data_IF_240225734551
#
_entry.id   IF_240225734551
#
_cell.length_a   1.000
_cell.length_b   1.000
_cell.length_c   1.000
_cell.angle_alpha   90.00
_cell.angle_beta   90.00
_cell.angle_gamma   90.00
#
_symmetry.space_group_name_H-M   'P 1'
#
loop_
_entity.id
_entity.type
_entity.pdbx_description
1 polymer ?
#
# COMPACT_ATOMS: atom_id res chain seq x y z
N UNK A 1 25.45 -5.72 5.99
CA UNK A 1 24.12 -5.75 4.59
C UNK A 1 23.95 -4.32 4.10
N UNK A 2 23.91 -4.50 2.89
CA UNK A 2 23.81 -2.89 1.90
C UNK A 2 21.92 -3.51 1.48
N UNK A 3 20.87 -3.22 2.35
CA UNK A 3 19.46 -3.07 2.42
C UNK A 3 19.87 -2.19 1.14
N UNK A 4 19.35 -2.91 -0.43
CA UNK A 4 18.86 -2.34 -1.53
C UNK A 4 17.39 -1.73 -1.00
N UNK A 5 17.24 -0.67 -0.99
CA UNK A 5 15.22 -0.26 -0.56
C UNK A 5 14.92 -0.22 -2.46
N UNK A 6 13.91 -1.09 -1.52
CA UNK A 6 13.79 -1.58 -3.50
C UNK A 6 11.77 -0.89 -3.34
N UNK A 7 11.28 -0.45 -3.93
CA UNK A 7 9.56 -0.09 -4.51
C UNK A 7 8.97 -1.51 -4.41
N UNK A 8 8.16 -1.35 -3.70
CA UNK A 8 7.36 -2.50 -3.36
C UNK A 8 6.88 -3.04 -4.11
N UNK A 9 6.13 -4.24 -4.79
CA UNK A 9 5.54 -4.76 -5.56
C UNK A 9 4.00 -4.56 -5.35
N UNK A 10 3.35 -4.56 -6.33
CA UNK A 10 1.60 -4.91 -6.23
C UNK A 10 1.40 -5.93 -5.28
N UNK A 11 1.99 -7.38 -5.16
CA UNK A 11 1.63 -8.24 -4.20
C UNK A 11 2.11 -7.80 -3.07
N UNK A 12 3.36 -7.43 -2.35
CA UNK A 12 3.51 -7.01 -1.09
C UNK A 12 2.81 -5.18 -1.04
N UNK A 13 2.24 -4.78 -1.89
CA UNK A 13 1.14 -3.76 -1.39
C UNK A 13 0.13 -4.48 -1.22
N UNK A 14 -0.37 -5.78 -1.91
CA UNK A 14 -1.62 -6.35 -1.66
C UNK A 14 -1.93 -6.92 -0.13
N UNK A 15 -0.88 -7.63 -0.27
CA UNK A 15 -0.29 -8.41 1.18
C UNK A 15 -0.78 -7.52 2.49
N UNK A 16 0.16 -6.05 2.42
CA UNK A 16 0.25 -5.51 3.63
C UNK A 16 -1.49 -4.90 3.45
N UNK A 17 -1.70 -4.26 2.76
CA UNK A 17 -3.26 -3.90 2.85
C UNK A 17 -4.24 -4.70 3.53
N UNK A 18 -4.14 -6.25 2.81
CA UNK A 18 -5.24 -7.27 3.39
C UNK A 18 -4.58 -7.51 4.83
N UNK A 19 -3.63 -7.46 5.00
CA UNK A 19 -3.09 -7.70 6.62
C UNK A 19 -4.21 -7.29 7.39
N UNK A 20 -4.69 -5.74 7.30
CA UNK A 20 -4.92 -4.86 7.52
C UNK A 20 -6.60 -4.15 7.68
N UNK A 21 -7.16 -4.95 6.94
CA UNK A 21 -8.41 -4.81 6.32
C UNK A 21 -9.48 -6.39 7.16
N UNK A 22 -8.37 -7.42 6.87
CA UNK A 22 -8.85 -8.68 7.20
C UNK A 22 -9.40 -9.60 6.29
N UNK A 23 -8.96 -9.35 5.14
CA UNK A 23 -8.50 -10.08 4.01
C UNK A 23 -8.12 -11.25 4.04
N UNK A 24 -7.91 -12.07 2.68
CA UNK A 24 -6.96 -12.90 2.14
C UNK A 24 -6.20 -12.18 1.04
N UNK A 25 -5.20 -11.86 0.80
CA UNK A 25 -5.26 -10.88 -0.64
C UNK A 25 -5.16 -11.31 -2.13
N UNK A 26 -5.52 -12.65 -2.05
CA UNK A 26 -6.00 -13.06 -3.47
C UNK A 26 -7.37 -12.32 -3.99
N UNK A 27 -8.40 -11.90 -2.76
CA UNK A 27 -9.44 -11.45 -3.14
C UNK A 27 -9.34 -10.24 -2.96
N UNK A 28 -8.21 -9.56 -2.98
CA UNK A 28 -8.30 -8.36 -3.74
C UNK A 28 -7.64 -7.99 -5.08
N UNK A 29 -8.59 -7.63 -5.56
CA UNK A 29 -8.26 -7.37 -6.39
C UNK A 29 -7.38 -6.13 -7.41
N UNK A 30 -6.67 -5.74 -8.35
CA UNK A 30 -5.73 -4.34 -8.57
C UNK A 30 -6.65 -3.74 -8.37
N UNK A 31 -7.81 -3.84 -9.23
CA UNK A 31 -8.32 -1.80 -9.12
C UNK A 31 -9.58 -2.14 -7.84
N UNK A 32 -9.41 -2.96 -7.04
CA UNK A 32 -10.61 -2.39 -5.46
C UNK A 32 -10.15 -1.07 -5.14
N UNK A 33 -11.21 -0.64 -4.49
CA UNK A 33 -11.28 0.73 -3.74
C UNK A 33 -10.73 -0.46 -2.27
N UNK A 34 -10.09 0.20 -1.95
CA UNK A 34 -9.65 -0.53 -0.24
C UNK A 34 -10.26 -0.14 0.14
N UNK A 35 -10.96 1.86 0.11
CA UNK A 35 -11.37 2.00 1.65
C UNK A 35 -12.80 1.32 1.22
N UNK A 36 -13.24 1.01 0.24
CA UNK A 36 -14.76 0.32 0.32
C UNK A 36 -14.53 -1.47 0.69
N UNK A 37 -13.33 -1.67 0.89
CA UNK A 37 -12.83 -3.60 1.54
C UNK A 37 -13.03 -2.87 2.96
N UNK A 38 -12.60 -1.64 3.29
CA UNK A 38 -12.46 -1.30 4.89
C UNK A 38 -10.84 -0.67 5.40
N UNK A 39 -10.28 -0.64 4.51
CA UNK A 39 -8.77 0.38 4.58
C UNK A 39 -9.49 1.44 4.90
N UNK A 40 -8.79 2.19 6.03
CA UNK A 40 -9.37 3.68 6.76
C UNK A 40 -8.08 4.37 6.86
N UNK A 41 -8.23 5.40 6.96
CA UNK A 41 -6.98 6.59 7.32
C UNK A 41 -5.73 6.44 7.79
N UNK A 42 -6.23 6.08 8.50
CA UNK A 42 -5.22 5.20 9.53
C UNK A 42 -4.39 3.77 9.26
N UNK A 43 -5.10 2.86 8.57
CA UNK A 43 -3.91 1.98 7.89
C UNK A 43 -3.11 2.27 7.15
N UNK A 44 -3.29 3.87 6.33
CA UNK A 44 -2.76 4.78 4.86
C UNK A 44 -1.40 5.06 5.87
N UNK A 45 -2.13 5.84 7.01
CA UNK A 45 -0.70 6.14 7.96
C UNK A 45 0.43 5.22 8.38
N UNK A 46 -0.21 4.81 8.69
CA UNK A 46 0.42 3.39 8.90
C UNK A 46 1.53 2.62 7.61
N UNK A 47 0.88 1.99 6.64
CA UNK A 47 1.51 2.14 5.10
C UNK A 47 2.94 2.52 5.19
N UNK A 48 2.27 4.52 5.10
CA UNK A 48 3.34 5.59 4.90
C UNK A 48 4.67 5.42 5.72
N UNK A 49 4.37 5.07 7.54
CA UNK A 49 5.48 5.34 8.19
C UNK A 49 6.57 4.03 7.74
N UNK A 50 5.71 2.94 7.74
CA UNK A 50 6.35 1.72 7.01
C UNK A 50 7.34 1.98 6.05
N UNK A 51 6.98 2.58 4.76
CA UNK A 51 7.70 2.73 4.00
C UNK A 51 8.25 4.29 4.00
N UNK A 52 8.06 4.66 4.80
CA UNK A 52 9.43 6.19 4.96
C UNK A 52 10.52 5.55 5.72
N UNK A 53 10.25 4.34 6.44
CA UNK A 53 11.34 4.02 7.26
C UNK A 53 11.98 3.41 6.60
N UNK A 54 11.60 2.60 5.61
CA UNK A 54 12.62 1.74 4.59
C UNK A 54 13.39 2.82 3.70
N UNK A 55 12.76 3.82 3.71
CA UNK A 55 13.86 4.92 2.52
C UNK A 55 12.90 5.41 1.51
N UNK A 56 11.52 4.68 1.23
CA UNK A 56 10.51 5.05 0.27
C UNK A 56 10.10 6.69 0.48
N UNK A 57 9.75 7.38 -0.50
CA UNK A 57 9.23 9.06 -0.18
C UNK A 57 7.46 8.57 -0.79
N UNK A 58 6.69 8.39 -0.02
CA UNK A 58 5.09 8.40 -0.37
C UNK A 58 4.56 9.21 0.97
N UNK A 59 3.42 9.59 0.03
CA UNK A 59 2.78 10.77 1.09
C UNK A 59 1.14 10.29 1.00
N UNK A 60 0.67 10.27 1.85
CA UNK A 60 -1.24 10.90 2.33
C UNK A 60 -1.70 11.11 1.03
N UNK A 61 -1.78 12.42 0.31
CA UNK A 61 -2.11 12.74 -0.86
C UNK A 61 -2.11 11.70 -1.73
N UNK A 62 -0.99 11.60 -2.33
CA UNK A 62 -0.76 10.52 -3.34
C UNK A 62 -1.41 9.00 -3.27
N UNK A 63 -1.18 8.31 -1.50
CA UNK A 63 -2.54 7.51 -1.57
C UNK A 63 -3.44 7.20 -1.21
N UNK A 64 -4.24 8.33 -0.92
CA UNK A 64 -6.00 8.67 -0.76
C UNK A 64 -6.50 9.06 -1.98
N UNK A 65 -5.79 9.64 -2.79
CA UNK A 65 -6.05 10.28 -4.34
C UNK A 65 -7.07 9.11 -5.06
N UNK A 66 -5.78 7.59 -4.74
CA UNK A 66 -6.51 6.95 -5.55
C UNK A 66 -6.10 5.44 -4.35
N UNK A 67 -7.43 5.07 -3.99
CA UNK A 67 -6.85 3.83 -2.91
C UNK A 67 -6.91 2.22 -3.51
N UNK A 68 -6.11 2.29 -5.00
CA UNK A 68 -5.87 1.21 -5.14
C UNK A 68 -4.44 0.66 -5.64
N UNK A 69 -4.78 -0.50 -5.26
CA UNK A 69 -3.37 -1.54 -5.56
C UNK A 69 -2.28 -1.00 -6.47
N UNK A 70 -2.90 -1.25 -7.82
CA UNK A 70 -2.67 -0.57 -8.82
C UNK A 70 -1.82 0.56 -9.23
N UNK A 71 -2.78 1.47 -8.84
CA UNK A 71 -2.19 2.75 -8.30
C UNK A 71 -1.26 3.22 -7.50
N UNK A 72 -1.60 2.77 -6.03
CA UNK A 72 -0.18 2.59 -5.26
C UNK A 72 1.15 2.15 -5.66
N UNK A 73 1.30 0.82 -6.31
CA UNK A 73 2.34 0.30 -7.20
C UNK A 73 2.88 1.22 -8.61
N UNK A 74 2.32 2.07 -8.87
CA UNK A 74 2.81 3.38 -9.78
C UNK A 74 3.01 4.34 -8.81
N UNK A 75 3.04 4.61 -7.78
CA UNK A 75 3.25 5.65 -7.18
C UNK A 75 4.88 5.32 -6.74
N UNK A 76 5.35 4.13 -6.86
CA UNK A 76 6.86 4.21 -6.50
C UNK A 76 7.64 3.71 -7.48
N UNK A 77 7.26 3.64 -8.76
CA UNK A 77 7.95 3.10 -10.23
C UNK A 77 8.47 4.49 -10.49
#
# INVERSE_FOLDING_TARGET
MSQTTTAPTADEIREAVAELVGFHARDIADDANLIALGLKSLHIMQLINVWRRAGLTVSFKELAGEPTVAAWARTFS
#
